data_IF_718759511709
#
_entry.id   IF_718759511709
#
_cell.length_a   1.000
_cell.length_b   1.000
_cell.length_c   1.000
_cell.angle_alpha   90.00
_cell.angle_beta   90.00
_cell.angle_gamma   90.00
#
_symmetry.space_group_name_H-M   'P 1'
#
loop_
_entity.id
_entity.type
_entity.pdbx_description
1 polymer ?
#
# COMPACT_ATOMS: atom_id res chain seq x y z
N UNK A 1 -51.83 18.22 38.99
CA UNK A 1 -50.73 17.21 37.88
C UNK A 1 -50.37 17.94 36.86
N UNK A 2 -48.73 17.73 36.75
CA UNK A 2 -48.10 18.42 35.68
C UNK A 2 -47.21 17.16 35.16
N UNK A 3 -47.22 16.92 33.78
CA UNK A 3 -46.65 16.58 32.77
C UNK A 3 -44.82 16.96 32.74
N UNK A 4 -43.99 15.56 33.17
CA UNK A 4 -42.47 15.72 32.64
C UNK A 4 -42.57 14.67 31.97
N UNK A 5 -42.92 14.71 30.26
CA UNK A 5 -42.41 13.57 29.13
C UNK A 5 -40.59 13.48 28.99
N UNK A 6 -39.70 12.41 29.56
CA UNK A 6 -38.65 12.65 29.38
C UNK A 6 -38.61 12.20 27.73
N UNK A 7 -38.49 12.87 27.02
CA UNK A 7 -38.06 12.52 25.73
C UNK A 7 -36.65 12.51 25.35
N UNK A 8 -35.88 11.00 25.81
CA UNK A 8 -34.82 10.34 25.26
C UNK A 8 -34.51 10.04 23.95
N UNK A 9 -34.09 11.53 23.51
CA UNK A 9 -33.61 11.36 22.10
C UNK A 9 -31.97 10.75 22.15
N UNK A 10 -32.27 9.47 21.63
CA UNK A 10 -30.93 8.50 21.54
C UNK A 10 -30.58 9.01 19.56
N UNK A 11 -29.65 9.58 20.11
CA UNK A 11 -29.15 10.26 18.51
C UNK A 11 -28.47 8.63 18.11
N UNK A 12 -28.87 8.21 17.18
CA UNK A 12 -28.11 6.55 16.59
C UNK A 12 -26.87 7.76 15.38
N UNK A 13 -25.84 7.79 16.24
CA UNK A 13 -24.61 8.30 15.54
C UNK A 13 -24.50 6.96 14.83
N UNK A 14 -24.31 6.98 13.55
CA UNK A 14 -24.31 6.39 12.47
C UNK A 14 -22.59 6.02 12.57
N UNK A 15 -23.05 5.00 13.24
CA UNK A 15 -20.88 4.50 12.63
C UNK A 15 -20.87 4.25 11.39
N UNK A 16 -20.36 5.19 10.49
CA UNK A 16 -19.87 4.71 9.26
C UNK A 16 -18.41 4.72 9.57
N UNK A 17 -18.27 3.09 9.02
CA UNK A 17 -17.23 2.22 9.24
C UNK A 17 -16.43 2.60 8.13
N UNK A 18 -15.30 3.63 8.13
CA UNK A 18 -15.26 4.44 6.82
C UNK A 18 -13.93 3.04 6.30
N UNK A 19 -14.33 2.69 5.29
CA UNK A 19 -13.47 1.91 4.26
C UNK A 19 -12.07 2.89 4.20
N UNK A 20 -10.58 2.20 4.93
CA UNK A 20 -9.71 3.05 4.73
C UNK A 20 -9.10 2.74 3.36
N UNK A 21 -9.14 3.46 2.50
CA UNK A 21 -9.33 3.67 1.57
C UNK A 21 -7.75 5.41 1.12
N UNK A 22 -6.67 4.98 0.66
CA UNK A 22 -5.57 5.61 0.21
C UNK A 22 -5.62 6.11 -1.37
N UNK A 23 -5.47 7.35 -1.86
CA UNK A 23 -5.03 7.03 -2.84
C UNK A 23 -3.46 7.92 -3.26
N UNK A 24 -3.08 7.56 -4.45
CA UNK A 24 -1.62 7.80 -4.54
C UNK A 24 -1.80 8.23 -5.74
N UNK A 25 -0.71 8.66 -6.58
CA UNK A 25 -0.28 9.34 -7.65
C UNK A 25 1.31 8.50 -8.20
N UNK A 26 1.24 7.94 -9.64
CA UNK A 26 2.17 7.43 -9.74
C UNK A 26 2.99 8.85 -10.87
N UNK A 27 3.99 8.76 -10.48
CA UNK A 27 5.03 9.56 -10.69
C UNK A 27 5.45 9.38 -12.10
N UNK A 28 5.79 10.44 -12.97
CA UNK A 28 6.39 10.13 -14.29
C UNK A 28 7.76 9.50 -14.76
N UNK A 29 7.62 8.30 -15.22
CA UNK A 29 8.96 7.46 -15.61
C UNK A 29 9.48 7.31 -17.10
N UNK A 30 10.23 6.46 -17.48
CA UNK A 30 11.09 6.05 -18.64
C UNK A 30 9.66 5.68 -19.53
N UNK A 31 9.04 4.83 -19.01
CA UNK A 31 7.65 4.34 -19.95
C UNK A 31 6.22 4.81 -19.52
N UNK A 32 5.99 5.77 -19.08
CA UNK A 32 4.78 6.02 -18.54
C UNK A 32 4.83 7.79 -18.10
N UNK A 33 3.94 8.08 -18.49
CA UNK A 33 3.69 9.84 -18.25
C UNK A 33 3.16 10.10 -17.07
N UNK A 34 2.48 8.78 -15.80
CA UNK A 34 2.16 8.76 -14.73
C UNK A 34 1.09 7.99 -14.25
N UNK A 35 0.25 8.66 -13.68
CA UNK A 35 -0.99 7.57 -13.47
C UNK A 35 -1.49 7.37 -12.18
N UNK A 36 -2.44 6.88 -11.66
CA UNK A 36 -3.01 6.81 -10.58
C UNK A 36 -3.03 5.48 -9.61
N UNK A 37 -3.34 5.09 -8.86
CA UNK A 37 -3.44 4.42 -7.80
C UNK A 37 -4.30 4.18 -6.21
N UNK A 38 -4.83 3.41 -5.91
CA UNK A 38 -6.09 3.22 -4.54
C UNK A 38 -5.73 1.95 -4.05
N UNK A 39 -5.12 1.82 -2.79
CA UNK A 39 -5.24 0.91 -1.97
C UNK A 39 -6.22 0.73 -1.01
N UNK A 40 -6.65 -0.43 -0.85
CA UNK A 40 -7.92 -0.48 0.17
C UNK A 40 -7.32 -1.65 0.75
N UNK A 41 -7.68 -1.48 2.47
CA UNK A 41 -8.17 -2.71 3.36
C UNK A 41 -8.55 -3.09 3.49
N UNK A 42 -9.11 -4.42 2.78
CA UNK A 42 -10.12 -5.27 2.04
C UNK A 42 -10.43 -6.13 3.59
N UNK A 43 -9.80 -6.66 4.25
CA UNK A 43 -9.90 -7.83 5.48
C UNK A 43 -9.05 -6.99 6.24
N UNK A 44 -10.38 -7.00 7.74
CA UNK A 44 -9.80 -6.64 9.11
C UNK A 44 -9.91 -8.01 9.79
N UNK A 45 -10.23 -8.96 9.15
CA UNK A 45 -10.33 -10.45 9.93
C UNK A 45 -8.81 -10.56 10.86
N UNK A 46 -8.94 -10.99 12.03
CA UNK A 46 -7.61 -11.47 12.77
C UNK A 46 -6.46 -12.27 12.47
N UNK A 47 -6.93 -12.96 10.75
CA UNK A 47 -5.70 -13.76 10.67
C UNK A 47 -4.92 -13.31 9.57
N UNK A 48 -5.34 -12.25 8.67
CA UNK A 48 -4.38 -11.86 7.39
C UNK A 48 -4.41 -10.14 7.71
N UNK A 49 -3.49 -9.36 7.17
CA UNK A 49 -3.96 -7.89 6.50
C UNK A 49 -3.47 -7.70 5.03
N UNK A 50 -4.84 -7.50 4.11
CA UNK A 50 -5.15 -8.00 2.87
C UNK A 50 -4.76 -6.08 2.55
N UNK A 51 -4.10 -5.65 1.73
CA UNK A 51 -4.17 -4.39 1.08
C UNK A 51 -4.07 -4.59 -0.66
N UNK A 52 -5.68 -4.42 -0.66
CA UNK A 52 -5.75 -4.20 -2.31
C UNK A 52 -5.46 -2.90 -3.54
N UNK A 53 -4.58 -2.94 -4.07
CA UNK A 53 -4.01 -1.97 -4.90
C UNK A 53 -4.76 -2.35 -5.75
N UNK A 54 -5.87 -1.39 -6.78
CA UNK A 54 -5.38 -0.84 -7.67
C UNK A 54 -4.70 -0.05 -8.71
N UNK A 55 -4.69 -0.16 -9.59
CA UNK A 55 -3.97 0.87 -10.85
C UNK A 55 -4.11 1.16 -12.23
N UNK A 56 -3.92 2.30 -12.41
CA UNK A 56 -3.89 2.89 -13.88
C UNK A 56 -3.20 3.50 -14.08
N UNK A 57 -1.81 3.07 -15.06
CA UNK A 57 -0.66 3.77 -15.54
C UNK A 57 -0.69 4.44 -17.22
N UNK A 58 -0.50 5.33 -16.81
CA UNK A 58 -0.40 6.27 -18.29
C UNK A 58 0.88 6.36 -19.21
N UNK A 59 0.80 5.16 -20.15
CA UNK A 59 1.60 5.51 -20.94
C UNK A 59 2.43 6.52 -21.38
N UNK A 60 3.93 6.43 -22.03
CA UNK A 60 3.90 7.03 -23.12
C UNK A 60 3.71 6.98 -24.34
N UNK A 61 3.69 7.75 -25.62
CA UNK A 61 2.81 7.60 -26.81
C UNK A 61 4.91 6.41 -27.67
N UNK A 62 3.80 5.59 -28.61
CA UNK A 62 5.70 4.73 -28.89
C UNK A 62 6.01 3.57 -27.83
N UNK A 63 5.12 3.45 -26.36
CA UNK A 63 5.52 2.46 -25.77
C UNK A 63 4.70 1.03 -26.33
N UNK A 64 5.29 0.39 -26.56
CA UNK A 64 4.54 -0.92 -26.89
C UNK A 64 4.13 -1.84 -25.55
N UNK A 65 3.24 -1.66 -25.23
CA UNK A 65 3.00 -2.33 -23.65
C UNK A 65 1.25 -2.00 -23.76
N UNK A 66 0.32 -3.35 -24.17
CA UNK A 66 -0.89 -3.52 -24.53
C UNK A 66 -1.46 -3.13 -22.80
N UNK A 67 -2.95 -2.21 -23.67
CA UNK A 67 -3.36 -1.36 -22.37
C UNK A 67 -4.29 -2.56 -21.25
N UNK A 68 -3.96 -3.33 -21.37
CA UNK A 68 -4.52 -4.39 -20.37
C UNK A 68 -3.35 -5.04 -19.28
N UNK A 69 -2.00 -4.66 -19.87
CA UNK A 69 -1.12 -3.87 -18.34
C UNK A 69 -0.82 -2.99 -18.22
N UNK A 70 -1.64 -1.69 -18.23
CA UNK A 70 -1.51 -0.78 -17.84
C UNK A 70 -2.30 -0.57 -16.54
N UNK A 71 -2.95 -1.12 -16.72
CA UNK A 71 -4.02 -1.02 -15.57
C UNK A 71 -4.56 -2.80 -14.91
N UNK A 72 -4.61 -2.89 -13.66
CA UNK A 72 -4.57 -3.73 -12.86
C UNK A 72 -4.93 -3.95 -11.54
N UNK A 73 -5.24 -5.05 -10.81
CA UNK A 73 -5.43 -5.13 -9.29
C UNK A 73 -4.23 -6.16 -9.10
N UNK A 74 -3.97 -5.61 -7.80
CA UNK A 74 -2.80 -6.27 -7.23
C UNK A 74 -3.02 -6.75 -5.61
N UNK A 75 -3.08 -8.02 -4.93
CA UNK A 75 -3.51 -8.13 -3.67
C UNK A 75 -2.31 -8.57 -3.51
N UNK A 76 -1.91 -8.13 -1.98
CA UNK A 76 -0.43 -7.74 -1.02
C UNK A 76 -1.40 -8.25 0.38
N UNK A 77 -0.83 -10.02 0.57
CA UNK A 77 -1.25 -10.13 1.78
C UNK A 77 -0.19 -11.00 2.98
N UNK A 78 -0.35 -9.28 4.01
CA UNK A 78 0.83 -9.25 4.75
C UNK A 78 0.41 -9.87 6.80
N UNK A 79 1.09 -10.37 7.32
CA UNK A 79 0.80 -11.28 8.46
C UNK A 79 0.16 -9.67 9.31
N UNK A 80 -1.06 -10.18 10.23
CA UNK A 80 -1.92 -9.54 11.01
C UNK A 80 -0.90 -8.02 11.68
N UNK A 81 0.11 -8.37 12.07
CA UNK A 81 1.00 -7.51 12.76
C UNK A 81 1.02 -6.34 11.98
N UNK A 82 1.16 -6.83 10.76
CA UNK A 82 1.32 -5.58 9.76
C UNK A 82 0.32 -4.08 9.58
N UNK A 83 -0.53 -4.40 10.56
CA UNK A 83 -1.85 -3.38 10.57
C UNK A 83 -1.50 -2.37 11.06
N UNK A 84 -0.08 -2.25 12.12
CA UNK A 84 -0.28 -1.34 12.63
C UNK A 84 1.50 -1.10 13.29
N UNK A 85 2.22 -0.52 14.02
CA UNK A 85 3.32 -0.46 13.78
C UNK A 85 4.02 -1.44 14.40
N UNK A 86 3.42 -2.48 15.23
CA UNK A 86 4.18 -3.48 16.31
C UNK A 86 4.68 -4.26 14.65
N UNK A 87 4.00 -5.05 13.51
CA UNK A 87 4.95 -5.28 12.70
C UNK A 87 5.70 -5.39 12.08
N UNK A 88 5.73 -3.90 12.04
CA UNK A 88 7.19 -2.96 11.42
C UNK A 88 8.47 -3.31 12.40
N UNK A 89 8.02 -2.89 13.72
CA UNK A 89 9.22 -2.67 14.87
C UNK A 89 9.64 -4.16 14.74
N UNK A 90 8.73 -5.29 14.51
CA UNK A 90 8.90 -6.77 14.14
C UNK A 90 9.96 -6.98 13.77
N UNK A 91 9.65 -6.77 12.19
CA UNK A 91 10.52 -6.91 11.12
C UNK A 91 11.99 -6.02 11.02
N UNK A 92 11.72 -4.41 11.99
CA UNK A 92 13.07 -4.02 11.91
C UNK A 92 14.00 -5.08 13.14
N UNK A 93 13.54 -5.47 14.32
CA UNK A 93 14.27 -6.44 14.98
C UNK A 93 14.54 -7.84 14.38
N UNK A 94 13.92 -7.99 13.32
CA UNK A 94 14.60 -9.16 13.22
C UNK A 94 15.33 -9.47 11.78
N UNK A 95 14.94 -7.90 11.06
CA UNK A 95 15.72 -7.62 9.68
C UNK A 95 14.92 -8.34 8.36
N UNK A 96 14.55 -9.56 8.67
CA UNK A 96 13.90 -10.40 7.59
C UNK A 96 12.47 -11.01 7.88
N UNK A 97 11.50 -11.41 7.11
CA UNK A 97 10.50 -11.85 7.12
C UNK A 97 10.09 -12.98 6.56
N UNK A 98 10.35 -14.26 6.42
CA UNK A 98 9.78 -14.91 5.47
C UNK A 98 7.87 -14.85 5.82
N UNK A 99 7.08 -14.96 4.46
CA UNK A 99 5.78 -15.14 4.27
C UNK A 99 5.29 -16.33 3.11
N UNK A 100 3.75 -16.43 2.79
CA UNK A 100 3.65 -17.65 2.35
C UNK A 100 3.60 -17.01 0.91
N UNK A 101 3.72 -15.96 0.45
CA UNK A 101 3.90 -15.82 -1.02
C UNK A 101 4.91 -14.56 -1.16
N UNK A 102 5.77 -14.15 0.22
CA UNK A 102 7.31 -13.30 -0.34
C UNK A 102 8.04 -13.47 1.16
N UNK A 103 9.25 -12.30 1.03
CA UNK A 103 10.31 -12.11 1.33
C UNK A 103 10.41 -10.60 2.25
N UNK A 104 9.69 -10.52 3.42
CA UNK A 104 10.08 -9.13 3.59
C UNK A 104 11.16 -8.92 4.44
N UNK A 105 12.03 -7.48 4.34
CA UNK A 105 13.28 -7.00 4.50
C UNK A 105 12.81 -5.80 5.22
N UNK A 106 13.61 -5.86 6.57
CA UNK A 106 13.51 -3.95 6.50
C UNK A 106 15.01 -3.51 5.95
N UNK A 107 14.71 -2.37 5.79
CA UNK A 107 15.57 -1.45 4.91
C UNK A 107 16.25 -0.66 6.11
N UNK A 108 15.85 0.38 6.60
CA UNK A 108 16.38 1.37 7.63
C UNK A 108 14.97 2.25 7.76
N UNK A 109 15.53 2.91 8.84
CA UNK A 109 14.57 4.04 9.04
C UNK A 109 14.59 5.17 8.39
N UNK A 110 14.45 5.89 7.88
CA UNK A 110 13.94 7.42 7.31
C UNK A 110 12.66 8.40 7.87
N UNK A 111 12.99 9.70 6.97
CA UNK A 111 12.71 10.41 6.76
C UNK A 111 11.73 10.79 5.85
N UNK A 112 10.29 10.94 5.49
CA UNK A 112 9.43 11.21 4.23
C UNK A 112 8.67 12.11 4.99
N UNK A 113 8.49 13.18 3.62
CA UNK A 113 7.97 14.03 3.99
C UNK A 113 7.35 14.61 5.01
N UNK A 114 8.66 14.61 5.70
CA UNK A 114 8.60 15.80 6.97
C UNK A 114 8.20 14.58 7.99
N UNK A 115 7.91 13.22 7.78
CA UNK A 115 7.58 12.46 8.63
C UNK A 115 8.90 11.34 9.22
N UNK A 116 9.54 11.62 10.42
CA UNK A 116 10.06 10.95 11.16
C UNK A 116 10.31 9.73 11.21
N UNK A 117 10.91 9.40 11.72
CA UNK A 117 11.05 7.53 11.50
C UNK A 117 9.90 6.80 11.00
N UNK A 118 9.77 7.12 9.80
CA UNK A 118 9.38 6.52 8.54
C UNK A 118 10.43 5.21 8.23
N UNK A 119 9.54 4.04 8.29
CA UNK A 119 10.73 2.90 7.89
C UNK A 119 10.47 2.53 6.54
N UNK A 120 11.19 2.32 6.09
CA UNK A 120 11.52 1.30 4.60
C UNK A 120 11.87 0.49 4.50
N UNK A 121 10.95 -0.99 4.16
CA UNK A 121 10.57 -2.30 3.79
C UNK A 121 10.87 -2.71 2.11
N UNK A 122 11.71 -3.79 1.83
CA UNK A 122 11.64 -4.39 0.98
C UNK A 122 10.79 -5.62 0.79
N UNK A 123 9.85 -5.84 -0.01
CA UNK A 123 8.91 -6.78 -0.54
C UNK A 123 8.88 -7.47 -1.92
N UNK A 124 9.70 -8.98 -1.97
CA UNK A 124 10.36 -9.94 -2.43
C UNK A 124 9.23 -10.95 -2.40
N UNK A 125 8.47 -10.32 -3.70
CA UNK A 125 7.08 -11.76 -3.77
C UNK A 125 8.20 -13.18 -4.49
N UNK A 126 7.35 -14.29 -4.30
CA UNK A 126 7.86 -15.43 -4.12
C UNK A 126 8.54 -16.18 -5.71
N UNK A 127 6.84 -15.20 -6.69
CA UNK A 127 7.34 -15.57 -8.07
C UNK A 127 8.10 -14.68 -8.97
N UNK A 128 9.45 -14.18 -7.87
CA UNK A 128 10.65 -13.34 -8.34
C UNK A 128 9.98 -12.66 -9.57
N UNK A 129 8.85 -11.94 -9.95
CA UNK A 129 8.36 -11.05 -11.19
C UNK A 129 8.69 -9.66 -10.81
N UNK A 130 9.00 -9.60 -9.36
CA UNK A 130 8.97 -7.70 -8.84
C UNK A 130 9.68 -7.56 -7.65
N UNK A 131 9.96 -6.36 -7.02
CA UNK A 131 10.33 -6.10 -5.57
C UNK A 131 9.43 -4.84 -5.45
N UNK A 132 9.16 -4.49 -4.31
CA UNK A 132 8.41 -3.65 -3.97
C UNK A 132 9.17 -3.09 -2.57
N UNK A 133 9.64 -2.19 -2.72
CA UNK A 133 10.06 -0.73 -1.93
C UNK A 133 9.06 -0.08 -1.20
N UNK A 134 8.33 -0.08 -0.30
CA UNK A 134 7.58 0.80 0.67
C UNK A 134 8.22 1.57 2.01
N UNK A 135 7.57 2.92 2.23
CA UNK A 135 8.20 3.46 3.21
C UNK A 135 6.57 3.81 3.98
N UNK A 136 6.74 3.28 4.89
CA UNK A 136 5.70 3.36 6.27
C UNK A 136 5.94 4.08 7.49
N UNK A 137 4.86 4.51 7.54
CA UNK A 137 4.57 5.61 9.10
C UNK A 137 3.37 5.23 9.23
N UNK A 138 3.13 5.37 10.47
CA UNK A 138 2.07 4.97 11.05
C UNK A 138 0.78 6.33 10.92
N UNK A 139 1.15 7.27 11.04
CA UNK A 139 0.53 8.49 10.63
C UNK A 139 -0.43 8.40 9.41
N UNK A 140 0.00 7.31 8.68
CA UNK A 140 -0.25 7.33 7.16
C UNK A 140 -1.75 7.04 6.63
N UNK A 141 -2.89 7.22 6.26
CA UNK A 141 -4.35 6.18 6.33
C UNK A 141 -3.79 4.86 5.90
N UNK A 142 -5.07 4.02 5.93
CA UNK A 142 -4.72 2.68 4.96
C UNK A 142 -3.37 1.76 5.49
N UNK A 143 -2.93 1.65 4.60
CA UNK A 143 -1.90 0.44 4.36
C UNK A 143 -0.77 1.25 5.54
N UNK A 144 -0.90 2.55 5.48
CA UNK A 144 0.53 3.45 6.50
C UNK A 144 1.30 3.28 5.12
N UNK A 145 1.15 3.26 4.14
CA UNK A 145 2.20 3.34 3.09
C UNK A 145 2.43 4.39 2.63
N UNK A 146 3.55 5.58 2.32
CA UNK A 146 3.61 7.09 1.95
C UNK A 146 4.52 7.09 0.41
N UNK A 147 5.33 6.01 0.14
CA UNK A 147 5.68 5.88 -0.83
C UNK A 147 5.42 4.36 -1.24
N UNK A 148 5.29 3.75 -2.71
CA UNK A 148 5.64 2.56 -2.98
C UNK A 148 6.51 2.64 -4.50
N UNK A 149 7.43 1.47 -3.82
CA UNK A 149 8.12 1.29 -5.61
C UNK A 149 8.15 0.23 -6.07
N UNK A 150 7.50 -0.18 -7.19
CA UNK A 150 7.38 -1.38 -7.67
C UNK A 150 8.46 -1.27 -9.32
N UNK A 151 9.23 -2.14 -8.98
CA UNK A 151 10.28 -2.69 -9.65
C UNK A 151 10.20 -4.34 -10.52
N UNK A 152 10.34 -3.73 -11.75
CA UNK A 152 9.86 -4.82 -12.20
C UNK A 152 11.36 -6.21 -12.60
N UNK A 153 10.83 -7.54 -12.23
CA UNK A 153 12.03 -8.28 -12.94
C UNK A 153 11.36 -8.94 -14.06
N UNK A 154 12.25 -9.03 -15.70
CA UNK A 154 11.51 -9.24 -16.60
C UNK A 154 12.59 -9.73 -17.60
N UNK A 155 12.08 -11.18 -18.18
CA UNK A 155 13.13 -10.98 -19.18
C UNK A 155 13.51 -10.74 -20.16
N UNK A 156 12.08 -9.67 -20.70
CA UNK A 156 12.61 -8.54 -21.79
C UNK A 156 12.72 -7.19 -21.16
N UNK A 157 13.88 -6.98 -21.45
CA UNK A 157 15.03 -5.98 -21.34
C UNK A 157 14.23 -4.91 -20.73
N UNK A 158 13.35 -4.22 -21.55
CA UNK A 158 12.35 -3.18 -21.75
C UNK A 158 11.89 -2.42 -20.37
N UNK A 159 11.59 -3.92 -19.70
CA UNK A 159 10.48 -4.22 -18.67
C UNK A 159 11.89 -4.47 -17.53
N UNK A 160 12.97 -4.76 -17.49
CA UNK A 160 13.52 -5.28 -16.49
C UNK A 160 14.58 -4.25 -15.72
N UNK A 161 14.61 -4.02 -14.93
CA UNK A 161 15.05 -3.13 -13.81
C UNK A 161 13.95 -1.78 -13.92
N UNK A 162 12.73 -1.62 -14.85
CA UNK A 162 11.72 -0.32 -14.73
C UNK A 162 11.27 -0.52 -13.59
N UNK A 163 10.78 0.94 -13.05
CA UNK A 163 9.98 0.91 -12.10
C UNK A 163 8.82 2.34 -11.54
N UNK A 164 7.89 1.68 -11.34
CA UNK A 164 6.62 2.74 -11.57
C UNK A 164 6.95 2.77 -9.48
N UNK A 165 6.77 4.53 -9.75
CA UNK A 165 6.53 4.87 -8.52
C UNK A 165 5.49 5.69 -7.87
N UNK A 166 4.70 5.34 -6.02
CA UNK A 166 3.58 5.44 -5.97
C UNK A 166 3.84 6.38 -5.10
N UNK A 167 3.13 7.65 -4.80
CA UNK A 167 3.10 8.70 -3.92
C UNK A 167 1.93 8.79 -3.40
N UNK A 168 1.65 8.74 -2.13
CA UNK A 168 0.50 9.22 -1.51
C UNK A 168 0.09 10.64 -1.56
N UNK A 169 -1.27 11.08 -2.41
CA UNK A 169 -1.99 12.52 -2.92
C UNK A 169 -1.98 13.31 -1.43
#
# INVERSE_FOLDING_TARGET
MKLIFFLLIITYSSITLALEIASYHILKGSLHKGGIAKIEITDKTKKKFIAKMNYEIYKRMLVPVPSKFLKGETIIELPPEFKDKRGYLLLEKKGTMDIEKAKIKFIRRTTWQGKNDAMEILILPTNGKSRVQVTYHPTIPAAGWGRVIITFISPYPILDGYHADFELN
#
